data_IF_920233720582
#
_entry.id   IF_920233720582
#
_cell.length_a   1.000
_cell.length_b   1.000
_cell.length_c   1.000
_cell.angle_alpha   90.00
_cell.angle_beta   90.00
_cell.angle_gamma   90.00
#
_symmetry.space_group_name_H-M   'P 1'
#
loop_
_entity.id
_entity.type
_entity.pdbx_description
1 polymer ?
#
# COMPACT_ATOMS: atom_id res chain seq x y z
N UNK A 1 4.70 -16.88 20.79
CA UNK A 1 3.54 -15.74 21.39
C UNK A 1 2.78 -16.74 20.65
N UNK A 2 1.39 -17.71 20.54
CA UNK A 2 0.46 -18.23 20.25
C UNK A 2 -0.62 -16.92 20.26
N UNK A 3 -1.05 -16.38 18.74
CA UNK A 3 -1.86 -15.96 18.44
C UNK A 3 -3.11 -16.09 18.75
N UNK A 4 -3.52 -15.90 19.82
CA UNK A 4 -5.05 -16.22 20.36
C UNK A 4 -6.17 -16.28 19.47
N UNK A 5 -6.79 -17.02 18.60
CA UNK A 5 -7.80 -17.15 17.66
C UNK A 5 -8.61 -15.95 17.96
N UNK A 6 -9.01 -15.31 18.57
CA UNK A 6 -9.81 -14.12 18.80
C UNK A 6 -9.43 -12.84 18.59
N UNK A 7 -7.83 -13.20 18.66
CA UNK A 7 -7.24 -11.28 17.83
C UNK A 7 -7.20 -11.32 16.21
N UNK A 8 -6.91 -12.68 15.95
CA UNK A 8 -7.06 -13.11 14.36
C UNK A 8 -8.45 -12.99 13.81
N UNK A 9 -9.21 -12.99 14.79
CA UNK A 9 -11.02 -12.88 14.38
C UNK A 9 -11.14 -11.26 14.45
N UNK A 10 -10.29 -10.67 15.16
CA UNK A 10 -10.67 -9.35 15.44
C UNK A 10 -9.81 -8.39 14.09
N UNK A 11 -8.63 -8.55 13.88
CA UNK A 11 -7.60 -8.18 13.02
C UNK A 11 -8.24 -8.31 11.19
N UNK A 12 -9.10 -9.45 11.37
CA UNK A 12 -9.84 -9.92 10.09
C UNK A 12 -11.11 -8.77 10.05
N UNK A 13 -11.53 -8.40 11.20
CA UNK A 13 -12.85 -8.13 11.01
C UNK A 13 -12.66 -6.09 11.13
N UNK A 14 -11.61 -5.91 11.51
CA UNK A 14 -11.00 -4.78 11.52
C UNK A 14 -10.98 -4.02 10.07
N UNK A 15 -10.28 -4.97 9.58
CA UNK A 15 -9.69 -5.05 8.08
C UNK A 15 -10.92 -4.45 6.73
N UNK A 16 -11.55 -5.78 7.44
CA UNK A 16 -12.80 -5.63 6.36
C UNK A 16 -13.61 -4.52 6.77
N UNK A 17 -14.08 -3.65 7.77
CA UNK A 17 -14.48 -2.54 8.25
C UNK A 17 -14.09 -1.35 7.75
N UNK A 18 -12.44 -1.06 8.10
CA UNK A 18 -12.29 -0.06 8.07
C UNK A 18 -11.40 0.55 7.49
N UNK A 19 -10.74 -0.56 6.13
CA UNK A 19 -9.74 -1.26 5.06
C UNK A 19 -10.40 -1.25 3.54
N UNK A 20 -10.44 -0.22 2.74
CA UNK A 20 -10.67 0.05 1.37
C UNK A 20 -9.55 -0.52 0.31
N UNK A 21 -9.29 -1.89 -0.39
CA UNK A 21 -8.64 -2.26 -1.04
C UNK A 21 -8.52 -1.36 -2.44
N UNK A 22 -7.10 -1.22 -2.69
CA UNK A 22 -7.11 0.24 -4.42
C UNK A 22 -6.09 -1.50 -4.93
N UNK A 23 -6.40 -2.47 -6.10
CA UNK A 23 -5.99 -3.34 -7.01
C UNK A 23 -5.52 -2.21 -7.84
N UNK A 24 -4.09 -2.49 -8.11
CA UNK A 24 -3.65 -1.81 -9.25
C UNK A 24 -2.43 -3.13 -10.18
N UNK A 25 -2.78 -3.46 -10.94
CA UNK A 25 -2.47 -4.48 -11.91
C UNK A 25 -1.35 -3.15 -12.68
N UNK A 26 -0.18 -3.87 -13.07
CA UNK A 26 0.96 -3.40 -13.71
C UNK A 26 1.85 -4.27 -14.62
N UNK A 27 2.33 -3.79 -15.40
CA UNK A 27 3.37 -5.11 -16.07
C UNK A 27 4.42 -5.33 -15.12
N UNK A 28 4.50 -6.62 -15.37
CA UNK A 28 6.12 -6.65 -14.24
C UNK A 28 7.28 -6.21 -14.58
N UNK A 29 8.07 -5.94 -15.91
CA UNK A 29 8.85 -4.84 -16.05
C UNK A 29 8.70 -3.48 -15.69
N UNK A 30 7.63 -3.19 -15.65
CA UNK A 30 7.20 -1.54 -15.32
C UNK A 30 7.24 -1.52 -13.86
N UNK A 31 7.20 -2.69 -13.15
CA UNK A 31 7.21 -2.95 -11.40
C UNK A 31 8.76 -2.81 -11.41
N UNK A 32 9.44 -3.80 -11.79
CA UNK A 32 10.73 -4.44 -11.73
C UNK A 32 11.39 -3.34 -11.64
N UNK A 33 11.59 -2.53 -12.74
CA UNK A 33 12.67 -1.63 -13.13
C UNK A 33 11.94 -0.32 -13.33
N UNK A 34 11.15 -0.11 -12.77
CA UNK A 34 10.51 1.57 -12.72
C UNK A 34 10.28 2.00 -11.20
N UNK A 35 9.21 1.00 -10.80
CA UNK A 35 8.27 1.09 -9.13
C UNK A 35 8.86 0.80 -8.41
N UNK A 36 9.57 -0.35 -8.26
CA UNK A 36 10.78 -0.50 -7.24
C UNK A 36 12.02 0.00 -6.79
N UNK A 37 12.78 0.45 -8.15
CA UNK A 37 13.59 1.28 -8.11
C UNK A 37 13.27 3.39 -7.64
N UNK A 38 12.42 2.88 -8.07
CA UNK A 38 11.98 4.57 -7.75
C UNK A 38 11.43 4.94 -5.97
N UNK A 39 10.84 4.07 -5.54
CA UNK A 39 10.64 4.00 -4.61
C UNK A 39 11.71 3.26 -3.56
N UNK A 40 12.20 2.59 -3.49
CA UNK A 40 13.81 2.81 -3.47
C UNK A 40 14.62 4.16 -3.18
N UNK A 41 14.80 4.53 -4.61
CA UNK A 41 15.31 6.18 -4.32
C UNK A 41 15.01 6.85 -3.37
N UNK A 42 13.77 6.41 -2.95
CA UNK A 42 13.02 7.54 -2.41
C UNK A 42 13.05 7.45 -1.00
N UNK A 43 13.78 6.05 -0.45
CA UNK A 43 13.38 5.48 0.95
C UNK A 43 12.16 4.66 1.36
N UNK A 44 11.70 4.59 0.79
CA UNK A 44 9.73 4.39 0.38
C UNK A 44 9.67 2.62 0.26
N UNK A 45 8.64 2.23 1.20
CA UNK A 45 8.12 0.98 0.30
C UNK A 45 7.12 1.31 -0.74
N UNK A 46 6.87 -0.03 -1.99
CA UNK A 46 6.20 0.66 -2.94
C UNK A 46 4.82 0.99 -2.72
N UNK A 47 4.08 0.54 -1.51
CA UNK A 47 3.05 0.82 -0.75
C UNK A 47 3.04 2.92 -0.66
N UNK A 48 4.19 3.10 0.14
CA UNK A 48 4.21 4.08 1.30
C UNK A 48 4.32 5.11 -0.30
N UNK A 49 5.20 4.76 -1.18
CA UNK A 49 5.51 5.80 -2.38
C UNK A 49 4.18 5.94 -3.53
N UNK A 50 3.89 4.98 -3.81
CA UNK A 50 2.50 5.07 -3.97
C UNK A 50 1.14 6.40 -3.40
N UNK A 51 1.11 5.86 -2.36
CA UNK A 51 0.35 6.80 -1.13
C UNK A 51 0.45 7.70 -1.72
N UNK A 52 1.91 8.53 -1.29
CA UNK A 52 2.44 9.92 -1.09
C UNK A 52 2.29 10.01 -2.43
N UNK A 53 2.30 9.77 -3.64
CA UNK A 53 1.92 10.38 -4.94
C UNK A 53 0.96 10.76 -5.21
N UNK A 54 -0.46 9.79 -4.19
CA UNK A 54 -1.80 10.30 -4.38
C UNK A 54 -2.56 10.85 -3.39
N UNK A 55 -1.68 11.39 -2.41
CA UNK A 55 -1.81 13.06 -1.95
C UNK A 55 -0.80 13.69 -2.09
N UNK A 56 0.17 13.62 -3.01
CA UNK A 56 0.55 15.18 -3.68
C UNK A 56 -0.25 15.14 -5.06
N UNK A 57 -0.70 14.59 -5.58
CA UNK A 57 -2.16 15.00 -6.55
C UNK A 57 -3.28 15.26 -5.83
N UNK A 58 -3.60 14.80 -4.73
CA UNK A 58 -4.88 16.01 -4.08
C UNK A 58 -4.39 17.25 -3.97
N UNK A 59 -3.43 17.22 -2.58
CA UNK A 59 -2.92 18.25 -2.29
C UNK A 59 -2.94 19.62 -3.33
N UNK A 60 -2.00 19.03 -4.56
CA UNK A 60 -1.77 20.08 -5.86
C UNK A 60 -3.36 20.60 -6.78
N UNK A 61 -4.27 19.67 -6.63
CA UNK A 61 -5.19 20.43 -6.98
C UNK A 61 -6.70 20.42 -6.28
N UNK A 62 -6.44 20.98 -5.40
CA UNK A 62 -7.49 21.28 -3.68
C UNK A 62 -7.24 22.72 -3.96
#
# INVERSE_FOLDING_TARGET
MAYDEKQKEYSISYAKKNLKRIPLDVKKEYYDDVIAPAAKKCNQSVRAFILSAIEEKIDKNS
#
